data_IF_084322842246
#
_entry.id   IF_084322842246
#
_cell.length_a   1.000
_cell.length_b   1.000
_cell.length_c   1.000
_cell.angle_alpha   90.00
_cell.angle_beta   90.00
_cell.angle_gamma   90.00
#
_symmetry.space_group_name_H-M   'P 1'
#
loop_
_entity.id
_entity.type
_entity.pdbx_description
1 polymer ?
#
# COMPACT_ATOMS: atom_id res chain seq x y z
N UNK A 1 17.27 -18.91 17.27
CA UNK A 1 16.14 -17.77 17.61
C UNK A 1 15.22 -18.69 16.42
N UNK A 2 14.39 -19.11 17.02
CA UNK A 2 13.36 -19.53 16.02
C UNK A 2 12.76 -18.39 15.63
N UNK A 3 12.98 -17.75 14.68
CA UNK A 3 11.89 -16.38 13.69
C UNK A 3 10.46 -17.24 13.56
N UNK A 4 9.18 -17.01 14.35
CA UNK A 4 8.42 -17.35 14.00
C UNK A 4 7.86 -16.57 12.73
N UNK A 5 7.59 -17.12 11.53
CA UNK A 5 7.04 -16.94 10.52
C UNK A 5 5.22 -16.33 10.53
N UNK A 6 5.35 -15.07 11.13
CA UNK A 6 3.67 -14.74 11.02
C UNK A 6 3.35 -14.98 9.47
N UNK A 7 2.77 -15.96 8.52
CA UNK A 7 2.29 -16.06 7.70
C UNK A 7 0.63 -15.30 7.76
N UNK A 8 0.27 -14.04 7.77
CA UNK A 8 -1.12 -13.71 7.62
C UNK A 8 -1.43 -13.74 6.67
N UNK A 9 -1.62 -15.34 5.96
CA UNK A 9 -1.91 -15.26 4.53
C UNK A 9 -3.62 -15.40 4.83
N UNK A 10 -4.19 -13.38 4.57
CA UNK A 10 -5.50 -13.61 4.27
C UNK A 10 -6.02 -14.53 3.01
N UNK A 11 -5.72 -15.69 2.33
CA UNK A 11 -5.45 -15.89 1.31
C UNK A 11 -6.94 -16.96 1.13
N UNK A 12 -7.67 -17.05 2.15
CA UNK A 12 -8.75 -18.45 2.34
C UNK A 12 -10.35 -17.92 1.90
N UNK A 13 -10.76 -16.74 1.35
CA UNK A 13 -11.90 -16.73 0.81
C UNK A 13 -12.26 -16.67 -0.57
N UNK A 14 -11.65 -16.68 -1.16
CA UNK A 14 -12.13 -16.83 -2.50
C UNK A 14 -12.50 -18.31 -3.34
N UNK A 15 -13.52 -19.00 -2.58
CA UNK A 15 -13.92 -20.25 -2.90
C UNK A 15 -15.28 -20.20 -2.90
N UNK A 16 -16.15 -18.97 -3.49
CA UNK A 16 -17.26 -19.13 -4.01
C UNK A 16 -18.22 -18.44 -4.29
N UNK A 17 -18.71 -18.35 -5.49
CA UNK A 17 -19.07 -17.08 -5.97
C UNK A 17 -21.03 -16.71 -5.21
N UNK A 18 -20.18 -16.01 -4.11
CA UNK A 18 -21.47 -15.39 -3.70
C UNK A 18 -21.69 -13.86 -3.43
N UNK A 19 -22.64 -13.22 -4.00
CA UNK A 19 -22.80 -11.99 -4.06
C UNK A 19 -22.31 -11.66 -2.78
N UNK A 20 -20.92 -10.60 -2.90
CA UNK A 20 -20.32 -9.24 -2.21
C UNK A 20 -20.97 -8.95 -0.77
N UNK A 21 -21.13 -9.85 0.05
CA UNK A 21 -21.38 -9.80 1.62
C UNK A 21 -20.59 -9.25 1.88
N UNK A 22 -20.34 -8.09 2.40
CA UNK A 22 -18.91 -7.61 3.12
C UNK A 22 -18.25 -8.37 4.00
N UNK A 23 -16.84 -8.05 3.93
CA UNK A 23 -16.05 -9.30 5.13
C UNK A 23 -16.66 -8.51 6.12
N UNK A 24 -16.94 -9.44 7.34
CA UNK A 24 -17.30 -9.14 9.06
C UNK A 24 -16.13 -9.54 9.74
N UNK A 25 -15.23 -8.87 9.96
CA UNK A 25 -14.13 -9.19 11.18
C UNK A 25 -13.90 -9.15 12.42
N UNK A 26 -13.54 -10.39 13.21
CA UNK A 26 -13.33 -10.69 14.17
C UNK A 26 -12.99 -9.10 15.40
N UNK A 27 -13.15 -9.07 16.26
CA UNK A 27 -12.40 -7.78 17.18
C UNK A 27 -10.73 -8.11 16.95
N UNK A 28 -10.45 -8.98 17.01
CA UNK A 28 -9.13 -9.14 17.02
C UNK A 28 -8.43 -9.28 15.70
N UNK A 29 -8.98 -9.24 14.23
CA UNK A 29 -8.28 -8.95 13.26
C UNK A 29 -8.88 -7.60 13.24
N UNK A 30 -9.99 -6.76 13.36
CA UNK A 30 -10.17 -5.44 13.30
C UNK A 30 -8.83 -4.75 14.03
N UNK A 31 -8.48 -4.91 15.71
CA UNK A 31 -7.45 -4.51 16.32
C UNK A 31 -6.27 -4.86 15.70
N UNK A 32 -5.73 -5.76 14.98
CA UNK A 32 -4.55 -6.12 13.80
C UNK A 32 -4.42 -5.08 12.63
N UNK A 33 -5.68 -5.06 12.09
CA UNK A 33 -5.87 -4.31 11.06
C UNK A 33 -5.53 -2.46 11.12
N UNK A 34 -5.66 -1.95 12.79
CA UNK A 34 -5.75 -1.18 13.35
C UNK A 34 -4.18 -0.56 14.05
N UNK A 35 -3.64 -1.94 14.50
CA UNK A 35 -2.45 -1.99 14.81
C UNK A 35 -1.24 -1.74 13.42
N UNK A 36 -1.48 -2.46 12.35
CA UNK A 36 -0.64 -2.08 11.27
C UNK A 36 -0.99 -1.05 10.60
N UNK A 37 -2.46 -0.15 11.12
CA UNK A 37 -1.79 1.32 10.23
C UNK A 37 -1.13 2.46 11.10
N UNK A 38 -0.83 1.48 12.64
CA UNK A 38 0.04 2.89 12.89
C UNK A 38 1.44 2.28 13.24
N UNK A 39 1.87 1.09 12.37
CA UNK A 39 3.49 1.15 12.14
C UNK A 39 4.15 1.73 11.59
N UNK A 40 5.60 1.98 11.91
CA UNK A 40 6.40 3.09 11.50
C UNK A 40 6.55 2.76 9.37
N UNK A 41 6.12 1.73 8.89
CA UNK A 41 5.90 1.59 7.37
C UNK A 41 5.44 2.01 7.28
N UNK A 42 3.66 1.94 7.24
CA UNK A 42 2.37 2.84 7.31
C UNK A 42 3.09 4.09 7.18
N UNK A 43 3.60 4.78 8.18
CA UNK A 43 3.76 5.74 8.00
C UNK A 43 4.71 6.78 7.47
N UNK A 44 6.39 6.12 7.23
CA UNK A 44 6.85 6.11 6.03
C UNK A 44 6.25 6.36 4.71
N UNK A 45 4.89 5.41 4.24
CA UNK A 45 4.83 5.41 3.05
C UNK A 45 3.27 6.75 2.81
N UNK A 46 2.79 7.05 3.80
CA UNK A 46 2.41 8.42 3.93
C UNK A 46 3.09 9.37 3.92
N UNK A 47 4.08 9.66 4.81
CA UNK A 47 4.95 10.59 4.48
C UNK A 47 5.44 10.74 2.91
N UNK A 48 5.71 9.72 2.44
CA UNK A 48 6.25 9.25 0.86
C UNK A 48 5.00 10.05 0.06
N UNK A 49 3.87 9.57 0.16
CA UNK A 49 2.57 10.46 -0.78
C UNK A 49 2.31 11.85 -0.57
N UNK A 50 2.71 12.16 0.96
CA UNK A 50 2.64 13.51 1.19
C UNK A 50 3.49 14.20 0.59
N UNK A 51 4.99 13.81 0.05
CA UNK A 51 6.12 14.82 -0.35
C UNK A 51 5.77 14.80 -1.72
N UNK A 52 4.95 13.60 -2.28
CA UNK A 52 4.90 13.52 -3.73
C UNK A 52 4.17 14.42 -4.05
N UNK A 53 2.54 14.73 -2.95
CA UNK A 53 1.99 15.92 -4.28
C UNK A 53 2.45 16.89 -3.68
N UNK A 54 3.22 16.93 -2.65
CA UNK A 54 3.66 18.46 -2.14
C UNK A 54 5.06 19.38 -3.18
N UNK A 55 5.56 18.11 -3.85
CA UNK A 55 6.77 18.07 -4.60
C UNK A 55 8.01 18.94 -4.02
N UNK A 56 7.92 18.21 -2.78
CA UNK A 56 8.93 18.14 -1.58
C UNK A 56 9.82 17.04 -2.02
N UNK A 57 11.18 17.18 -1.99
CA UNK A 57 12.36 16.49 -2.08
C UNK A 57 12.39 15.94 -0.85
N UNK A 58 12.45 14.60 -0.43
CA UNK A 58 13.09 14.10 1.39
C UNK A 58 14.73 13.92 0.85
N UNK A 59 15.25 14.57 1.41
CA UNK A 59 16.90 14.82 1.41
C UNK A 59 17.83 13.26 1.85
N UNK A 60 16.65 12.77 2.57
CA UNK A 60 17.74 11.53 3.22
C UNK A 60 17.56 9.88 1.86
N UNK A 61 16.41 10.42 0.86
CA UNK A 61 16.24 9.71 -0.26
C UNK A 61 17.34 10.26 -1.45
N UNK A 62 18.58 9.25 -1.55
CA UNK A 62 19.49 9.82 -2.82
C UNK A 62 18.90 9.10 -4.24
N UNK A 63 17.75 10.47 -4.73
CA UNK A 63 17.93 9.71 -6.28
C UNK A 63 18.68 10.77 -7.05
N UNK A 64 19.43 10.57 -8.11
CA UNK A 64 19.92 11.86 -8.58
C UNK A 64 18.97 12.31 -9.64
N UNK A 65 19.11 13.76 -9.60
CA UNK A 65 18.17 14.58 -10.44
C UNK A 65 16.83 15.22 -9.36
N UNK A 66 16.72 14.94 -8.10
CA UNK A 66 16.06 14.99 -7.41
C UNK A 66 14.23 14.95 -7.45
N UNK A 67 13.86 14.02 -8.08
CA UNK A 67 12.92 13.49 -8.02
C UNK A 67 12.74 12.01 -7.14
N UNK A 68 11.99 11.67 -6.40
CA UNK A 68 11.90 10.82 -5.30
C UNK A 68 10.88 9.41 -6.19
N UNK A 69 11.59 8.61 -6.64
CA UNK A 69 11.01 7.80 -7.05
C UNK A 69 10.21 6.71 -5.94
N UNK A 70 9.21 6.56 -5.91
CA UNK A 70 8.42 6.35 -7.12
C UNK A 70 6.99 7.54 -7.32
N UNK A 71 7.58 8.71 -6.88
CA UNK A 71 6.39 9.54 -7.60
C UNK A 71 7.05 10.02 -8.82
N UNK A 72 7.92 9.83 -9.70
CA UNK A 72 8.29 9.67 -11.13
C UNK A 72 9.14 9.13 -11.28
N UNK A 73 8.89 8.54 -12.39
CA UNK A 73 9.48 7.45 -13.33
C UNK A 73 11.36 7.70 -12.90
N UNK A 74 12.06 6.78 -12.75
CA UNK A 74 13.30 6.73 -12.51
C UNK A 74 13.87 7.37 -14.12
N UNK A 75 14.87 8.30 -13.74
CA UNK A 75 15.70 9.01 -15.19
C UNK A 75 16.18 7.64 -16.07
N UNK A 76 15.58 7.63 -17.32
CA UNK A 76 16.39 6.70 -18.13
C UNK A 76 15.84 5.02 -18.09
N UNK A 77 14.53 5.05 -17.08
CA UNK A 77 14.10 3.52 -16.98
C UNK A 77 12.56 3.89 -17.74
N UNK A 78 12.39 2.81 -18.46
CA UNK A 78 10.84 3.15 -19.31
C UNK A 78 9.86 2.59 -18.60
N UNK A 79 9.32 3.13 -17.18
CA UNK A 79 8.23 2.59 -16.77
C UNK A 79 7.05 2.23 -16.97
N UNK A 80 6.29 1.00 -16.82
CA UNK A 80 4.99 0.83 -17.49
C UNK A 80 4.18 2.05 -16.84
N UNK A 81 2.76 2.36 -17.57
CA UNK A 81 2.03 3.24 -17.02
C UNK A 81 1.44 2.40 -15.27
N UNK A 82 1.25 3.71 -14.96
CA UNK A 82 0.32 2.92 -13.59
C UNK A 82 1.64 2.67 -12.40
N UNK A 83 2.55 2.97 -12.31
CA UNK A 83 3.84 2.55 -11.50
C UNK A 83 4.49 3.64 -11.32
N UNK A 84 4.35 5.20 -11.02
CA UNK A 84 4.21 5.96 -10.53
C UNK A 84 2.99 6.54 -9.53
N UNK A 85 3.41 7.41 -8.40
CA UNK A 85 2.27 7.95 -7.82
C UNK A 85 1.32 9.14 -8.23
N UNK A 86 2.06 9.90 -8.99
CA UNK A 86 1.56 11.08 -9.74
C UNK A 86 0.60 11.10 -11.25
N UNK A 87 0.78 9.21 -11.60
CA UNK A 87 0.29 8.92 -12.72
C UNK A 87 -1.46 8.35 -12.36
N UNK A 88 -1.63 8.53 -11.04
CA UNK A 88 -2.90 8.70 -10.63
C UNK A 88 -3.64 9.80 -10.34
N UNK A 89 -5.34 9.70 -10.36
CA UNK A 89 -5.74 10.81 -9.91
C UNK A 89 -5.80 11.31 -8.09
N UNK A 90 -5.10 12.80 -8.24
CA UNK A 90 -4.35 12.91 -7.02
C UNK A 90 -5.59 12.93 -5.73
N UNK A 91 -6.73 13.12 -6.10
CA UNK A 91 -7.62 13.19 -5.38
C UNK A 91 -8.35 12.00 -4.78
N UNK A 92 -7.45 10.66 -5.13
CA UNK A 92 -7.98 9.38 -4.54
C UNK A 92 -6.74 8.69 -4.10
N UNK A 93 -5.42 9.30 -4.02
CA UNK A 93 -4.16 9.12 -3.76
C UNK A 93 -4.05 10.18 -2.89
N UNK A 94 -4.15 10.02 -1.60
CA UNK A 94 -3.78 10.36 0.21
C UNK A 94 -3.35 9.48 1.46
N UNK A 95 -3.15 10.09 2.38
CA UNK A 95 -2.81 9.69 3.27
C UNK A 95 -3.54 8.39 3.63
N UNK A 96 -4.77 8.57 3.48
CA UNK A 96 -5.69 7.80 3.98
C UNK A 96 -6.44 6.61 3.12
N UNK A 97 -5.75 5.26 3.59
CA UNK A 97 -5.39 4.00 3.26
C UNK A 97 -5.34 3.07 4.39
N UNK A 98 -6.12 2.13 3.82
CA UNK A 98 -5.75 0.81 4.68
C UNK A 98 -5.18 -0.42 4.27
N UNK A 99 -4.28 -0.66 5.18
CA UNK A 99 -2.92 -1.52 5.16
C UNK A 99 -3.83 -3.17 4.71
N UNK A 100 -3.91 -3.56 3.83
CA UNK A 100 -4.44 -4.73 3.25
C UNK A 100 -3.77 -6.44 3.48
N UNK A 101 -2.67 -6.20 3.08
CA UNK A 101 -1.63 -7.71 3.26
C UNK A 101 -0.80 -7.05 3.57
N UNK A 102 0.05 -7.41 3.82
CA UNK A 102 1.90 -7.41 3.93
C UNK A 102 2.71 -8.52 3.98
N UNK A 103 3.80 -8.75 3.04
CA UNK A 103 4.97 -10.15 2.45
C UNK A 103 5.80 -9.35 2.68
N UNK A 104 7.01 -10.40 3.11
CA UNK A 104 8.70 -10.40 2.93
C UNK A 104 8.92 -10.30 1.47
N UNK A 105 9.41 -9.11 1.25
CA UNK A 105 10.12 -8.49 0.41
C UNK A 105 11.81 -9.34 -0.40
N UNK A 106 11.64 -10.65 -1.99
CA UNK A 106 13.35 -11.15 -1.75
C UNK A 106 14.11 -10.46 -1.83
N UNK A 107 13.94 -9.08 -1.72
CA UNK A 107 15.40 -8.15 -2.25
C UNK A 107 15.72 -7.64 -0.87
N UNK A 108 15.29 -8.06 0.30
CA UNK A 108 15.10 -7.28 1.49
C UNK A 108 13.96 -6.14 1.87
N UNK A 109 13.85 -5.85 2.90
CA UNK A 109 12.20 -5.15 3.53
C UNK A 109 10.92 -6.24 3.82
N UNK A 110 9.52 -5.47 3.10
CA UNK A 110 8.11 -5.65 3.09
C UNK A 110 7.75 -5.27 2.22
N UNK A 111 6.80 -5.82 1.82
CA UNK A 111 5.70 -5.36 0.52
C UNK A 111 4.36 -5.22 1.48
N UNK A 112 3.78 -3.83 1.37
CA UNK A 112 2.66 -3.53 1.45
C UNK A 112 1.13 -3.04 0.53
N UNK A 113 0.68 -4.06 0.64
CA UNK A 113 -0.78 -3.95 0.04
C UNK A 113 -1.52 -2.60 0.15
N UNK A 114 -1.64 -1.79 -0.17
CA UNK A 114 -2.61 -1.07 0.50
C UNK A 114 -3.91 -0.55 -0.34
N UNK A 115 -5.33 0.06 0.10
CA UNK A 115 -6.21 0.07 -0.70
C UNK A 115 -6.82 1.48 -0.23
N UNK A 116 -7.17 1.90 -1.37
CA UNK A 116 -7.84 3.33 -0.95
C UNK A 116 -9.29 3.31 -1.10
N UNK A 117 -9.88 4.39 -0.39
CA UNK A 117 -11.33 4.24 -0.26
C UNK A 117 -12.31 4.94 -0.98
N UNK A 118 -11.45 5.61 -1.84
CA UNK A 118 -12.49 6.60 -3.23
C UNK A 118 -12.47 5.93 -4.25
N UNK A 119 -13.77 5.47 -5.08
CA UNK A 119 -14.00 5.12 -5.94
C UNK A 119 -12.80 6.38 -7.31
N UNK A 120 -12.09 5.75 -8.43
CA UNK A 120 -12.21 4.27 -9.31
C UNK A 120 -11.40 3.10 -7.80
N UNK A 121 -11.13 3.18 -7.10
CA UNK A 121 -10.50 2.47 -5.91
C UNK A 121 -9.26 1.76 -6.14
N UNK A 122 -8.10 2.70 -5.65
CA UNK A 122 -6.66 2.07 -6.16
C UNK A 122 -6.18 1.18 -4.71
N UNK A 123 -5.54 -0.13 -5.34
CA UNK A 123 -4.95 -0.62 -4.44
C UNK A 123 -3.20 -0.94 -5.17
N UNK A 124 -2.28 -0.47 -4.15
CA UNK A 124 -1.13 -0.78 -5.06
C UNK A 124 -0.22 -1.52 -3.78
N UNK A 125 0.65 -2.57 -4.62
CA UNK A 125 1.99 -3.04 -4.13
C UNK A 125 2.86 -2.39 -3.47
N UNK A 126 3.83 -1.70 -2.54
CA UNK A 126 4.60 -0.68 -1.80
C UNK A 126 5.38 -1.49 -1.30
N UNK A 127 6.88 -1.31 -1.33
CA UNK A 127 8.10 -1.91 -1.37
C UNK A 127 8.50 -0.82 -0.24
N UNK A 128 8.62 -1.39 0.99
CA UNK A 128 9.53 -0.29 2.15
C UNK A 128 10.67 -1.10 2.78
N UNK A 129 11.86 -0.60 2.35
CA UNK A 129 13.11 -0.63 2.70
C UNK A 129 13.81 -0.17 4.08
N UNK A 130 14.09 -0.73 5.17
CA UNK A 130 14.98 -0.54 6.04
C UNK A 130 16.51 -0.02 5.76
N UNK A 131 16.80 1.38 5.37
CA UNK A 131 18.33 1.59 5.08
C UNK A 131 19.34 1.39 6.90
N UNK A 132 20.46 1.65 6.06
CA UNK A 132 21.27 0.81 6.67
C UNK A 132 21.79 1.82 7.95
N UNK A 133 20.96 2.68 8.13
CA UNK A 133 21.06 3.94 9.64
C UNK A 133 19.95 3.99 10.29
N UNK A 134 18.74 3.16 9.56
CA UNK A 134 17.35 2.39 10.34
C UNK A 134 16.49 3.30 9.56
N UNK A 135 16.51 4.59 8.31
CA UNK A 135 15.39 5.23 8.25
C UNK A 135 14.90 4.34 7.38
N UNK A 136 13.42 4.53 7.07
CA UNK A 136 12.67 3.56 5.84
C UNK A 136 12.35 4.33 4.74
N UNK A 137 12.54 3.30 3.91
CA UNK A 137 12.54 3.88 2.10
C UNK A 137 11.78 3.45 1.67
N UNK A 138 10.82 4.07 0.95
CA UNK A 138 9.68 3.69 0.13
C UNK A 138 9.86 3.58 -1.53
N UNK A 139 10.23 2.20 -2.16
CA UNK A 139 10.97 2.07 -3.30
C UNK A 139 10.30 1.54 -4.91
N UNK A 140 9.09 0.92 -4.29
CA UNK A 140 8.07 0.92 -5.10
C UNK A 140 6.39 1.25 -4.65
N UNK A 141 5.64 1.97 -6.09
CA UNK A 141 4.39 1.92 -6.29
C UNK A 141 3.75 1.46 -7.54
N UNK A 142 3.34 0.18 -7.35
CA UNK A 142 2.69 -0.55 -8.23
C UNK A 142 1.32 -1.05 -8.40
N UNK A 143 0.66 -0.50 -9.38
CA UNK A 143 -0.74 -0.96 -9.11
C UNK A 143 -0.95 -2.65 -9.34
N UNK A 144 -1.79 -3.30 -8.59
CA UNK A 144 -2.15 -4.58 -8.08
C UNK A 144 -3.18 -5.04 -9.37
N UNK A 145 -3.84 -4.02 -10.51
CA UNK A 145 -4.68 -3.97 -11.26
C UNK A 145 -3.76 -5.21 -12.38
N UNK A 146 -2.25 -5.49 -12.50
CA UNK A 146 -1.70 -6.56 -13.04
C UNK A 146 -1.96 -7.61 -12.18
N UNK A 147 -1.83 -7.92 -11.40
CA UNK A 147 -1.75 -9.34 -10.28
C UNK A 147 -3.70 -9.82 -10.40
N UNK A 148 -4.34 -8.55 -9.88
CA UNK A 148 -5.75 -9.23 -9.30
C UNK A 148 -6.62 -8.86 -10.38
N UNK A 149 -6.40 -8.11 -11.51
CA UNK A 149 -7.20 -7.05 -12.28
C UNK A 149 -7.65 -5.97 -11.71
N UNK A 150 -8.66 -5.38 -12.17
CA UNK A 150 -9.18 -3.95 -12.00
C UNK A 150 -10.31 -4.24 -10.98
N UNK A 151 -11.02 -5.48 -11.84
CA UNK A 151 -12.37 -5.93 -11.01
C UNK A 151 -12.37 -6.62 -10.24
N UNK A 152 -10.92 -6.83 -9.82
CA UNK A 152 -10.22 -7.71 -8.45
C UNK A 152 -10.40 -6.75 -7.64
N UNK A 153 -9.42 -5.55 -7.95
CA UNK A 153 -9.27 -4.37 -7.55
C UNK A 153 -10.77 -3.69 -6.46
N UNK A 154 -11.69 -3.73 -6.98
CA UNK A 154 -13.42 -3.26 -7.00
C UNK A 154 -13.87 -3.99 -6.23
N UNK A 155 -13.61 -5.76 -6.60
CA UNK A 155 -14.11 -6.46 -5.05
C UNK A 155 -13.71 -6.33 -4.11
N UNK A 156 -12.68 -6.46 -4.30
CA UNK A 156 -11.82 -6.07 -2.44
C UNK A 156 -12.19 -4.90 -1.72
N UNK A 157 -12.25 -3.52 -2.19
CA UNK A 157 -12.75 -2.87 -2.07
C UNK A 157 -14.28 -2.39 -1.53
N UNK A 158 -14.76 -3.20 -2.31
CA UNK A 158 -16.66 -3.55 -2.18
C UNK A 158 -16.71 -4.69 -0.98
N UNK A 159 -15.54 -5.30 -0.69
CA UNK A 159 -15.41 -6.72 0.74
C UNK A 159 -14.83 -6.06 1.51
N UNK A 160 -14.30 -4.65 1.80
CA UNK A 160 -13.63 -4.33 3.03
C UNK A 160 -14.18 -2.68 3.00
N UNK A 161 -15.47 -2.14 2.45
CA UNK A 161 -15.73 -0.83 2.16
C UNK A 161 -16.52 -0.46 3.91
N UNK A 162 -16.76 -1.05 4.50
CA UNK A 162 -16.95 -0.62 6.05
C UNK A 162 -15.64 0.14 6.88
N UNK A 163 -14.82 -0.56 6.45
CA UNK A 163 -13.33 -0.27 7.06
C UNK A 163 -12.76 0.75 6.54
N UNK A 164 -12.80 0.51 5.20
CA UNK A 164 -12.55 1.86 4.87
C UNK A 164 -12.44 2.73 5.05
N UNK A 165 -14.01 2.91 5.39
CA UNK A 165 -14.94 4.21 5.27
C UNK A 165 -14.42 4.53 6.90
N UNK A 166 -13.99 3.84 7.45
CA UNK A 166 -13.68 3.96 9.16
C UNK A 166 -12.19 4.56 9.63
N UNK A 167 -12.17 6.04 10.05
CA UNK A 167 -10.76 6.23 10.13
C UNK A 167 -9.50 5.73 10.97
N UNK A 168 -10.32 4.54 11.64
CA UNK A 168 -9.33 3.81 12.68
C UNK A 168 -8.46 3.00 11.93
N UNK A 169 -9.26 2.53 10.76
CA UNK A 169 -8.26 1.64 9.88
C UNK A 169 -7.67 2.20 8.61
N UNK A 170 -7.93 3.33 8.39
CA UNK A 170 -7.14 4.31 7.49
C UNK A 170 -6.44 5.36 7.69
N UNK A 171 -6.50 6.04 8.64
CA UNK A 171 -5.64 6.91 9.29
C UNK A 171 -3.93 6.99 8.95
#
# INVERSE_FOLDING_TARGET
>A
MTRTILLICFFLLMANGVASAGVVLTEQQQQTLIDNANIPEIAAIRKYLDACQSGQVLEDHQFKGGLLYPCYPEDGVNSPPGTTILEHPIDHIDGRFMPHSRYDNDFGGEDYVILFDEPPYLMFDVWVYTLANGSLDVRSFIANDGDIGRDGVIEQALMFKEYLSDPRFTR
#
